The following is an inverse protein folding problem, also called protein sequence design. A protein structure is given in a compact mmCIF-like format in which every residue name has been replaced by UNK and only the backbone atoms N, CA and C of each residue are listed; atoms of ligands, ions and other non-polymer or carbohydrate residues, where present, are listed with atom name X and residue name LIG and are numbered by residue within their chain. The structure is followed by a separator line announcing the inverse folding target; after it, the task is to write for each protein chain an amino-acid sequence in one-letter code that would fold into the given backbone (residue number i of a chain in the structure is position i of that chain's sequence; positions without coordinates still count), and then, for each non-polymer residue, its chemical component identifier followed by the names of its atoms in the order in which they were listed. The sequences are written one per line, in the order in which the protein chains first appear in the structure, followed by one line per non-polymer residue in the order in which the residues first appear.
data_IF_097703712887
#
_entry.id   IF_097703712887
#
_cell.length_a   1.000
_cell.length_b   1.000
_cell.length_c   1.000
_cell.angle_alpha   90.00
_cell.angle_beta   90.00
_cell.angle_gamma   90.00
#
_symmetry.space_group_name_H-M   'P 1'
#
loop_
_entity.id
_entity.type
_entity.pdbx_description
1 polymer ?
#
# COMPACT_ATOMS: atom_id res chain seq x y z
N UNK A 1 1.31 -5.65 -23.19
CA UNK A 1 1.33 -4.24 -22.26
C UNK A 1 2.29 -3.81 -21.09
N UNK A 2 2.98 -2.45 -21.63
CA UNK A 2 4.26 -2.20 -20.34
C UNK A 2 3.60 -1.51 -19.77
N UNK A 3 4.46 -1.62 -18.36
CA UNK A 3 3.90 -1.55 -17.24
C UNK A 3 5.22 -0.29 -16.80
N UNK A 4 4.61 0.97 -16.25
CA UNK A 4 5.68 2.00 -16.14
C UNK A 4 5.38 2.12 -14.56
N UNK A 5 6.34 2.91 -13.67
CA UNK A 5 6.33 3.16 -12.16
C UNK A 5 6.11 4.93 -12.21
N UNK A 6 5.79 5.14 -11.01
CA UNK A 6 6.05 6.85 -10.89
C UNK A 6 5.56 7.08 -9.66
N UNK A 7 6.19 8.59 -8.71
CA UNK A 7 5.37 8.31 -8.15
C UNK A 7 4.32 9.54 -8.08
N UNK A 8 3.25 8.79 -6.93
CA UNK A 8 1.89 9.15 -7.07
C UNK A 8 1.71 11.44 -6.86
N UNK A 9 1.17 11.40 -7.93
CA UNK A 9 0.88 13.09 -8.02
C UNK A 9 -0.58 13.34 -7.11
N UNK A 10 -0.57 14.85 -6.88
CA UNK A 10 -1.61 14.89 -6.23
C UNK A 10 -3.01 14.36 -6.62
N UNK A 11 -2.93 14.73 -8.12
CA UNK A 11 -4.22 13.72 -8.62
C UNK A 11 -4.38 12.65 -8.83
N UNK A 12 -3.42 11.64 -8.24
CA UNK A 12 -3.64 10.24 -7.77
C UNK A 12 -4.05 9.83 -6.48
N UNK A 13 -4.04 10.94 -5.11
CA UNK A 13 -4.03 10.76 -3.86
C UNK A 13 -5.43 10.18 -3.84
N UNK A 14 -6.96 10.87 -4.53
CA UNK A 14 -8.11 10.50 -4.50
C UNK A 14 -8.27 9.31 -4.95
N UNK A 15 -8.25 8.43 -5.82
CA UNK A 15 -8.08 7.19 -6.43
C UNK A 15 -6.96 6.54 -5.13
N UNK A 16 -6.06 6.45 -4.71
CA UNK A 16 -4.85 6.25 -3.82
C UNK A 16 -5.94 5.76 -2.56
N UNK A 17 -6.75 6.64 -1.82
CA UNK A 17 -7.60 6.80 -0.67
C UNK A 17 -8.60 6.35 -0.90
N UNK A 18 -8.98 6.12 -1.77
CA UNK A 18 -10.79 5.49 -2.14
C UNK A 18 -10.24 4.08 -2.24
N UNK A 19 -9.79 3.33 -3.41
CA UNK A 19 -9.23 2.12 -3.16
C UNK A 19 -8.28 1.34 -2.00
N UNK A 20 -7.95 2.19 -1.28
CA UNK A 20 -7.43 1.83 -0.08
C UNK A 20 -8.39 1.49 1.22
N UNK A 21 -9.50 2.42 1.58
CA UNK A 21 -10.95 2.32 1.84
C UNK A 21 -11.76 1.33 2.06
N UNK A 22 -11.80 0.96 -0.22
CA UNK A 22 -12.64 0.38 -0.15
C UNK A 22 -11.72 -1.48 0.31
N UNK A 23 -10.85 -1.67 -0.62
CA UNK A 23 -10.44 -2.51 -0.57
C UNK A 23 -10.20 -3.26 1.01
N UNK A 24 -9.47 -2.12 2.15
CA UNK A 24 -9.66 -3.19 3.20
C UNK A 24 -10.78 -3.25 4.25
N UNK A 25 -12.12 -2.22 3.73
CA UNK A 25 -13.85 -2.58 3.75
C UNK A 25 -14.29 -3.91 3.70
N UNK A 26 -13.44 -4.31 2.32
CA UNK A 26 -13.84 -5.79 2.28
C UNK A 26 -12.73 -6.85 2.65
N UNK A 27 -12.23 -7.20 3.30
CA UNK A 27 -11.34 -7.54 4.19
C UNK A 27 -12.09 -7.98 5.39
N UNK A 28 -11.28 -9.33 6.16
CA UNK A 28 -12.01 -9.95 7.21
C UNK A 28 -12.17 -9.39 8.39
N UNK A 29 -11.17 -8.22 8.63
CA UNK A 29 -10.82 -7.52 9.87
C UNK A 29 -11.96 -6.17 9.92
N UNK A 30 -12.43 -5.95 8.51
CA UNK A 30 -13.76 -4.64 8.63
C UNK A 30 -14.47 -5.46 9.17
N UNK A 31 -15.32 -6.18 9.50
CA UNK A 31 -16.55 -6.61 10.06
C UNK A 31 -16.46 -6.25 11.79
N UNK A 32 -14.89 -6.60 12.02
CA UNK A 32 -15.28 -6.03 13.60
C UNK A 32 -15.32 -4.29 13.80
N UNK A 33 -15.31 -3.56 12.53
CA UNK A 33 -15.57 -2.33 13.06
C UNK A 33 -17.14 -1.71 12.70
N UNK A 34 -17.75 -0.74 12.68
CA UNK A 34 -18.44 -0.48 12.55
C UNK A 34 -18.39 0.58 11.19
N UNK A 35 -19.37 0.40 10.32
CA UNK A 35 -18.78 1.44 8.91
C UNK A 35 -18.72 2.72 9.39
N UNK A 36 -19.45 3.40 10.80
CA UNK A 36 -19.50 4.58 10.94
C UNK A 36 -18.34 5.18 11.62
N UNK A 37 -17.79 4.35 12.24
CA UNK A 37 -16.20 4.01 13.02
C UNK A 37 -15.12 3.69 12.05
N UNK A 38 -15.08 2.83 11.65
CA UNK A 38 -14.24 2.63 10.40
C UNK A 38 -13.32 3.43 9.11
N UNK A 39 -14.48 4.01 8.51
CA UNK A 39 -14.04 5.24 7.57
C UNK A 39 -13.01 6.47 8.34
N UNK A 40 -13.92 6.77 9.30
CA UNK A 40 -13.07 7.97 9.85
C UNK A 40 -11.81 7.87 10.33
N UNK A 41 -11.53 6.44 11.26
CA UNK A 41 -10.36 6.38 12.17
C UNK A 41 -9.00 5.48 11.02
N UNK A 42 -9.55 4.88 9.80
CA UNK A 42 -8.75 4.50 8.88
C UNK A 42 -8.36 5.41 7.55
N UNK A 43 -9.11 6.34 7.58
CA UNK A 43 -8.69 7.68 6.93
C UNK A 43 -7.48 8.43 7.39
N UNK A 44 -7.97 8.41 9.16
CA UNK A 44 -7.03 8.96 9.77
C UNK A 44 -5.83 8.55 10.03
N UNK A 45 -5.71 7.37 9.81
CA UNK A 45 -3.97 6.67 10.00
C UNK A 45 -3.54 7.10 7.96
N UNK A 46 -4.25 6.79 7.27
CA UNK A 46 -3.67 7.03 6.02
C UNK A 46 -2.95 8.86 5.36
N UNK A 47 -4.47 9.17 6.47
CA UNK A 47 -3.28 10.92 6.21
C UNK A 47 -2.40 11.49 6.76
N UNK A 48 -2.58 10.77 8.29
CA UNK A 48 -0.90 10.39 8.67
C UNK A 48 0.10 10.34 8.35
N UNK A 49 -0.35 9.02 8.26
CA UNK A 49 1.23 8.35 7.29
C UNK A 49 1.44 9.39 5.42
N UNK A 50 0.37 9.91 4.73
CA UNK A 50 0.74 10.86 3.57
C UNK A 50 1.61 12.25 4.34
N UNK A 51 0.82 12.64 5.49
CA UNK A 51 1.74 13.93 5.98
C UNK A 51 3.03 13.89 6.49
N UNK A 52 3.32 12.59 7.22
CA UNK A 52 4.56 12.29 7.40
C UNK A 52 5.64 11.93 6.56
N UNK A 53 5.73 11.76 5.21
CA UNK A 53 6.31 11.53 4.00
C UNK A 53 6.51 10.25 3.86
N UNK A 54 5.53 9.48 4.12
CA UNK A 54 4.94 8.23 3.32
C UNK A 54 5.38 8.15 2.07
N UNK A 55 5.76 7.34 0.97
CA UNK A 55 5.33 7.58 -0.32
C UNK A 55 4.75 6.65 -0.94
N UNK A 56 4.20 7.17 -1.96
CA UNK A 56 3.47 6.76 -2.52
C UNK A 56 3.98 6.38 -4.24
N UNK A 57 4.33 5.39 -4.68
CA UNK A 57 3.96 4.82 -5.93
C UNK A 57 3.15 3.92 -6.32
N UNK A 58 2.64 4.87 -7.95
CA UNK A 58 1.74 4.07 -8.75
C UNK A 58 2.63 3.31 -9.62
N UNK A 59 2.37 2.24 -10.36
CA UNK A 59 1.88 1.32 -11.69
C UNK A 59 0.95 1.65 -12.24
N UNK A 60 1.34 2.17 -13.82
CA UNK A 60 0.53 2.69 -14.77
C UNK A 60 0.74 2.01 -16.32
N UNK A 61 0.14 2.18 -17.22
CA UNK A 61 0.07 2.02 -18.36
C UNK A 61 1.34 2.69 -18.95
N UNK A 62 2.04 2.25 -19.49
CA UNK A 62 3.48 3.45 -20.29
C UNK A 62 2.42 4.25 -21.10
N UNK A 63 1.43 3.59 -22.24
CA UNK A 63 1.14 4.32 -23.37
C UNK A 63 0.14 5.57 -22.59
N UNK A 64 -0.13 4.96 -21.43
CA UNK A 64 -1.21 6.06 -20.51
C UNK A 64 -1.49 6.46 -19.30
N UNK A 65 -0.40 7.39 -18.62
CA UNK A 65 -0.39 7.16 -17.57
C UNK A 65 -0.91 7.84 -16.62
N UNK A 66 -2.36 7.66 -16.91
CA UNK A 66 -3.32 7.98 -15.87
C UNK A 66 -4.26 7.21 -15.68
N UNK A 67 -3.78 5.73 -16.57
CA UNK A 67 -4.75 4.39 -16.40
C UNK A 67 -3.53 3.50 -15.11
N UNK A 68 -3.87 4.03 -14.01
CA UNK A 68 -3.34 3.37 -13.09
C UNK A 68 -3.35 1.96 -12.69
N UNK A 69 -2.86 0.79 -12.23
CA UNK A 69 -3.22 -0.58 -12.19
C UNK A 69 -2.93 -0.92 -11.27
N UNK A 70 -2.07 -0.40 -10.13
CA UNK A 70 -1.97 -0.90 -8.87
C UNK A 70 -1.05 0.68 -7.88
N UNK A 71 -0.74 0.33 -6.99
CA UNK A 71 -0.24 1.15 -6.18
C UNK A 71 0.16 0.61 -4.70
N UNK A 72 1.10 1.54 -3.99
CA UNK A 72 1.96 1.14 -3.05
C UNK A 72 2.23 2.12 -1.90
N UNK A 73 2.28 2.08 -0.85
CA UNK A 73 2.66 3.28 0.01
C UNK A 73 3.26 2.12 0.93
N UNK A 74 4.42 3.13 1.07
CA UNK A 74 6.19 2.90 1.79
C UNK A 74 6.80 3.68 2.57
N UNK A 75 7.80 3.53 3.25
CA UNK A 75 8.54 4.04 3.78
C UNK A 75 9.84 3.56 4.30
N UNK A 76 11.27 4.18 4.75
CA UNK A 76 12.26 4.02 5.17
C UNK A 76 11.93 4.47 6.82
N UNK A 77 12.59 3.05 7.61
CA UNK A 77 12.96 3.25 9.44
C UNK A 77 13.87 4.09 8.81
N UNK A 78 14.02 4.82 10.72
CA UNK A 78 15.37 5.21 10.60
C UNK A 78 16.66 4.16 10.78
N UNK A 79 16.32 3.47 10.83
CA UNK A 79 16.96 2.31 11.19
C UNK A 79 17.53 1.38 10.14
N UNK A 80 16.55 1.93 8.79
CA UNK A 80 17.15 1.34 7.51
C UNK A 80 16.08 0.27 6.73
N UNK A 81 15.53 -0.29 7.84
CA UNK A 81 14.25 -1.10 6.61
C UNK A 81 13.25 -0.81 6.47
N UNK A 82 13.13 -1.45 5.02
CA UNK A 82 11.87 -0.91 4.48
C UNK A 82 10.71 -1.47 5.59
N UNK A 83 9.57 -0.53 4.85
CA UNK A 83 7.85 -0.64 5.33
C UNK A 83 7.31 -0.48 4.21
N UNK A 84 6.41 -1.49 4.35
CA UNK A 84 5.20 -1.83 3.43
C UNK A 84 3.61 -1.25 4.59
N UNK A 85 3.51 -0.09 3.80
CA UNK A 85 2.00 0.20 4.52
C UNK A 85 0.80 -0.46 3.94
N UNK A 86 1.02 -0.37 2.51
CA UNK A 86 -0.20 -1.23 1.93
C UNK A 86 0.46 -1.29 0.09
N UNK A 87 -0.37 -2.41 -0.08
CA UNK A 87 -0.31 -2.34 -1.77
C UNK A 87 -1.23 -2.95 -2.31
N UNK A 88 -2.08 -2.06 -3.67
CA UNK A 88 -3.24 -2.58 -4.36
C UNK A 88 -2.88 -2.67 -5.68
N UNK A 89 -3.58 -3.51 -6.28
CA UNK A 89 -3.32 -3.87 -7.43
C UNK A 89 -4.77 -4.01 -7.61
N UNK A 90 -5.54 -3.52 -9.31
CA UNK A 90 -6.69 -3.73 -9.42
C UNK A 90 -6.99 -5.63 -9.89
N UNK A 91 -7.93 -6.16 -9.71
CA UNK A 91 -8.21 -7.05 -9.59
C UNK A 91 -7.78 -8.31 -11.44
N UNK A 92 -8.44 -7.30 -12.65
CA UNK A 92 -7.75 -7.70 -13.52
C UNK A 92 -6.41 -7.81 -14.03
N UNK A 93 -6.08 -7.21 -13.24
CA UNK A 93 -4.22 -7.06 -13.50
C UNK A 93 -3.54 -7.68 -12.47
N UNK A 94 -4.02 -8.40 -11.23
CA UNK A 94 -3.07 -9.19 -10.58
C UNK A 94 -2.20 -10.44 -11.11
N UNK A 95 -2.90 -11.01 -12.06
CA UNK A 95 -1.59 -12.22 -12.32
C UNK A 95 -0.18 -11.56 -13.08
N UNK A 96 -0.30 -10.36 -13.28
CA UNK A 96 0.72 -9.51 -14.12
C UNK A 96 2.24 -9.43 -12.94
N UNK A 97 2.05 -9.91 -11.37
CA UNK A 97 2.78 -9.67 -10.35
C UNK A 97 3.40 -8.47 -10.25
N UNK A 98 2.13 -7.10 -10.27
CA UNK A 98 2.52 -5.50 -10.05
C UNK A 98 2.87 -5.98 -8.83
N UNK A 99 1.85 -5.96 -7.71
CA UNK A 99 2.46 -6.10 -6.40
C UNK A 99 3.62 -6.39 -5.68
N UNK A 100 4.10 -7.52 -6.52
CA UNK A 100 5.59 -7.72 -6.20
C UNK A 100 6.39 -7.30 -6.85
N UNK A 101 6.13 -6.66 -7.71
CA UNK A 101 6.79 -5.57 -8.81
C UNK A 101 7.50 -4.13 -7.62
N UNK A 102 6.10 -3.63 -6.83
CA UNK A 102 6.30 -2.63 -5.85
C UNK A 102 6.66 -3.00 -4.71
N UNK A 103 6.68 -4.06 -4.42
CA UNK A 103 7.70 -4.56 -2.72
C UNK A 103 8.76 -4.46 -3.17
N UNK A 104 9.21 -4.74 -4.47
CA UNK A 104 10.97 -4.95 -4.49
C UNK A 104 11.25 -4.00 -5.08
N UNK A 105 10.60 -2.80 -5.72
CA UNK A 105 11.08 -1.47 -6.14
C UNK A 105 10.98 -0.65 -4.74
N UNK A 106 10.76 -1.10 -3.50
CA UNK A 106 10.54 -0.25 -2.34
C UNK A 106 12.23 0.29 -1.52
N UNK A 107 12.54 1.34 -1.24
CA UNK A 107 14.17 1.73 -0.88
C UNK A 107 13.82 1.11 0.69
N UNK A 108 15.23 0.51 1.35
CA UNK A 108 15.63 -0.02 1.95
C UNK A 108 15.85 -0.84 2.21
N UNK A 109 16.28 -1.87 3.81
CA UNK A 109 16.75 -3.36 3.85
C UNK A 109 15.14 -4.11 3.45
N UNK A 110 14.95 -5.04 3.15
CA UNK A 110 14.53 -6.30 2.78
C UNK A 110 15.17 -7.66 3.41
N UNK A 111 14.14 -8.47 4.00
CA UNK A 111 12.86 -8.09 3.93
C UNK A 111 12.80 -7.13 5.23
N UNK A 112 11.61 -6.32 5.36
CA UNK A 112 11.24 -5.85 6.40
C UNK A 112 9.83 -5.75 7.01
N UNK A 113 9.10 -4.21 7.15
CA UNK A 113 7.67 -4.42 7.85
C UNK A 113 6.93 -4.52 6.74
N UNK A 114 5.33 -4.73 7.27
CA UNK A 114 4.31 -4.80 6.58
C UNK A 114 3.13 -4.05 7.90
N UNK A 115 2.57 -3.24 7.70
CA UNK A 115 1.71 -2.43 8.90
C UNK A 115 0.44 -2.92 8.71
N UNK A 116 -0.53 -3.49 7.44
CA UNK A 116 -1.69 -3.74 7.23
C UNK A 116 -1.87 -5.12 6.88
N UNK A 117 -2.47 -5.89 7.39
CA UNK A 117 -3.03 -7.23 7.26
C UNK A 117 -3.98 -6.83 6.00
N UNK A 118 -3.57 -6.95 5.23
CA UNK A 118 -4.70 -6.86 3.88
C UNK A 118 -4.10 -8.62 2.74
N UNK A 119 -4.75 -9.06 1.91
CA UNK A 119 -4.79 -10.24 0.99
C UNK A 119 -3.83 -9.95 0.27
N UNK A 120 -3.47 -8.74 -0.24
CA UNK A 120 -2.30 -8.43 -1.26
C UNK A 120 -1.31 -7.90 -0.60
N UNK A 121 -1.03 -7.17 0.66
CA UNK A 121 0.13 -6.88 1.56
C UNK A 121 0.44 -8.16 1.71
N UNK A 122 -0.26 -9.33 2.39
CA UNK A 122 0.40 -10.64 2.99
C UNK A 122 0.95 -11.33 1.75
N UNK A 123 0.54 -11.24 0.70
CA UNK A 123 0.83 -11.91 -0.72
C UNK A 123 2.48 -11.44 -1.58
N UNK A 124 2.08 -10.13 -1.40
CA UNK A 124 3.32 -9.34 -1.98
C UNK A 124 4.44 -8.88 -0.83
N UNK A 125 4.41 -9.22 0.32
CA UNK A 125 4.97 -9.11 1.58
C UNK A 125 5.49 -10.56 2.73
N UNK A 126 5.64 -11.75 2.11
CA UNK A 126 5.47 -12.92 2.11
C UNK A 126 6.27 -13.21 3.61
N UNK A 127 5.62 -13.47 4.15
CA UNK A 127 6.32 -13.80 6.00
C UNK A 127 7.00 -14.79 5.86
N UNK A 128 6.69 -16.03 5.14
CA UNK A 128 7.57 -16.76 4.82
C UNK A 128 9.16 -16.61 3.90
N UNK A 129 9.09 -15.19 3.20
CA UNK A 129 10.15 -14.54 3.00
C UNK A 129 11.04 -13.44 3.90
N UNK A 130 10.63 -13.77 5.36
CA UNK A 130 11.25 -12.84 6.61
C UNK A 130 10.27 -11.26 6.60
N UNK A 131 9.51 -11.29 6.05
CA UNK A 131 8.93 -9.94 6.37
C UNK A 131 7.76 -10.28 7.28
N UNK A 132 7.39 -8.94 8.23
CA UNK A 132 7.16 -8.93 9.72
C UNK A 132 5.59 -8.17 9.76
N UNK A 133 5.07 -8.42 10.15
CA UNK A 133 3.94 -7.37 10.75
C UNK A 133 4.22 -6.62 12.11
N UNK A 134 3.76 -5.67 11.73
CA UNK A 134 3.89 -4.47 12.68
C UNK A 134 2.84 -3.56 12.63
N UNK A 135 1.87 -3.81 13.26
CA UNK A 135 0.89 -2.56 12.92
C UNK A 135 1.13 -0.96 13.60
N UNK A 136 1.79 -1.18 14.51
CA UNK A 136 2.09 -0.18 15.70
C UNK A 136 3.18 0.75 14.45
N UNK A 137 3.62 0.46 13.88
CA UNK A 137 4.63 1.60 12.52
C UNK A 137 3.56 2.57 12.09
N UNK A 138 2.60 2.17 11.69
CA UNK A 138 1.21 2.95 10.85
C UNK A 138 1.11 4.04 11.71
N UNK A 139 1.25 3.95 12.95
CA UNK A 139 0.35 4.57 14.40
C UNK A 139 1.42 5.31 14.83
N UNK A 140 3.04 5.19 14.50
CA UNK A 140 4.29 6.01 14.80
C UNK A 140 3.90 7.78 14.22
N UNK A 141 4.11 8.32 15.21
CA UNK A 141 3.80 9.95 15.44
C UNK A 141 5.72 10.22 15.05
#
# INVERSE_FOLDING_TARGET
MQISYRKADFSDIALVMDSWLNSWKKSPWAGVVRNNHYYPQTRGVVEELIMRGAEIEVACRDDKPDHILGWICREVLPTGEAVVHYVYVKEPYLPLGIGDALVGRSPGTKPGFYTFRYRQVADSCKASDGWRHAPEIARRK
#
